data_IF_792570671616
#
_entry.id   IF_792570671616
#
_cell.length_a   1.000
_cell.length_b   1.000
_cell.length_c   1.000
_cell.angle_alpha   90.00
_cell.angle_beta   90.00
_cell.angle_gamma   90.00
#
_symmetry.space_group_name_H-M   'P 1'
#
loop_
_entity.id
_entity.type
_entity.pdbx_description
1 polymer ?
#
# COMPACT_ATOMS: atom_id res chain seq x y z
N UNK A 1 -5.36 -43.08 -45.73
CA UNK A 1 -4.72 -43.32 -44.43
C UNK A 1 -3.97 -41.50 -44.01
N UNK A 2 -5.16 -41.27 -42.64
CA UNK A 2 -5.63 -39.77 -42.48
C UNK A 2 -5.06 -39.09 -40.63
N UNK A 3 -4.03 -38.60 -40.74
CA UNK A 3 -3.79 -38.03 -39.73
C UNK A 3 -4.28 -38.51 -38.05
N UNK A 4 -2.77 -38.54 -37.14
CA UNK A 4 -2.33 -38.76 -36.38
C UNK A 4 -1.48 -37.82 -35.70
N UNK A 5 -1.31 -36.90 -36.33
CA UNK A 5 -0.23 -35.58 -36.37
C UNK A 5 -1.26 -34.51 -35.02
N UNK A 6 -2.23 -33.80 -35.26
CA UNK A 6 -3.13 -32.89 -34.75
C UNK A 6 -3.07 -32.51 -33.38
N UNK A 7 -3.06 -34.25 -32.71
CA UNK A 7 -3.55 -33.94 -31.46
C UNK A 7 -2.37 -33.77 -30.69
N UNK A 8 -1.01 -34.34 -30.56
CA UNK A 8 0.05 -33.66 -30.40
C UNK A 8 0.39 -32.33 -30.26
N UNK A 9 -0.35 -31.84 -31.16
CA UNK A 9 -0.04 -30.18 -31.35
C UNK A 9 -0.70 -29.30 -30.27
N UNK A 10 -2.05 -29.85 -30.22
CA UNK A 10 -2.67 -29.06 -28.97
C UNK A 10 -2.60 -29.34 -27.61
N UNK A 11 -2.14 -30.75 -27.35
CA UNK A 11 -1.95 -30.10 -26.05
C UNK A 11 -0.58 -30.13 -25.64
N UNK A 12 0.69 -29.75 -26.46
CA UNK A 12 1.76 -29.02 -26.65
C UNK A 12 1.45 -27.43 -26.35
N UNK A 13 0.11 -26.91 -27.04
CA UNK A 13 -0.07 -25.74 -27.00
C UNK A 13 -0.60 -25.36 -25.76
N UNK A 14 -0.97 -26.41 -24.97
CA UNK A 14 -1.74 -26.36 -23.75
C UNK A 14 -0.98 -26.50 -23.07
N UNK A 15 0.10 -27.24 -22.90
CA UNK A 15 1.65 -27.31 -22.16
C UNK A 15 2.25 -26.18 -22.05
N UNK A 16 2.20 -25.47 -22.94
CA UNK A 16 3.50 -23.96 -23.21
C UNK A 16 2.34 -23.06 -22.47
N UNK A 17 1.02 -22.75 -22.89
CA UNK A 17 0.18 -21.70 -22.15
C UNK A 17 0.68 -21.54 -20.69
N UNK A 18 0.72 -22.18 -19.55
CA UNK A 18 1.20 -22.01 -18.25
C UNK A 18 2.08 -21.40 -18.09
N UNK A 19 3.69 -21.60 -19.13
CA UNK A 19 4.67 -21.04 -19.29
C UNK A 19 4.48 -19.42 -19.69
N UNK A 20 3.64 -19.23 -20.66
CA UNK A 20 3.66 -17.51 -20.87
C UNK A 20 2.80 -16.89 -19.40
N UNK A 21 1.59 -17.34 -19.35
CA UNK A 21 0.74 -16.90 -18.09
C UNK A 21 2.07 -16.73 -16.78
N UNK A 22 2.70 -17.53 -16.62
CA UNK A 22 3.85 -16.85 -15.13
C UNK A 22 4.77 -16.34 -15.84
N UNK A 23 5.22 -16.22 -17.16
CA UNK A 23 6.17 -15.39 -17.95
C UNK A 23 6.12 -14.14 -18.11
N UNK A 24 4.67 -13.51 -18.28
CA UNK A 24 4.12 -12.36 -18.38
C UNK A 24 3.58 -11.35 -16.95
N UNK A 25 3.04 -12.54 -15.38
CA UNK A 25 3.04 -12.28 -14.34
C UNK A 25 4.28 -12.13 -13.96
N UNK A 26 5.51 -12.49 -14.36
CA UNK A 26 7.15 -12.11 -13.82
C UNK A 26 6.95 -10.62 -14.31
N UNK A 27 6.63 -10.04 -15.64
CA UNK A 27 7.34 -9.03 -16.35
C UNK A 27 6.54 -8.20 -15.26
N UNK A 28 5.33 -8.74 -15.16
CA UNK A 28 4.26 -7.32 -14.38
C UNK A 28 4.60 -7.10 -13.51
N UNK A 29 5.16 -8.10 -12.43
CA UNK A 29 5.55 -7.64 -11.01
C UNK A 29 6.78 -7.13 -11.20
N UNK A 30 8.35 -7.42 -12.10
CA UNK A 30 9.14 -6.68 -12.09
C UNK A 30 8.74 -5.58 -12.41
N UNK A 31 7.96 -5.13 -13.50
CA UNK A 31 7.39 -3.57 -13.85
C UNK A 31 7.04 -3.16 -12.36
N UNK A 32 5.56 -3.33 -11.75
CA UNK A 32 5.04 -3.44 -11.08
C UNK A 32 6.19 -2.81 -9.45
N UNK A 33 6.88 -3.37 -9.55
CA UNK A 33 8.21 -3.39 -8.64
C UNK A 33 9.13 -1.81 -8.34
N UNK A 34 9.28 -1.88 -10.15
CA UNK A 34 9.99 -0.69 -10.42
C UNK A 34 9.29 0.75 -10.32
N UNK A 35 7.68 0.74 -10.35
CA UNK A 35 6.63 1.54 -11.01
C UNK A 35 6.45 1.85 -9.35
N UNK A 36 6.65 0.79 -8.18
CA UNK A 36 6.17 1.17 -6.79
C UNK A 36 7.17 1.66 -5.75
N UNK A 37 8.36 0.90 -6.93
CA UNK A 37 9.77 2.26 -5.82
C UNK A 37 9.80 3.29 -6.01
N UNK A 38 9.68 3.42 -7.31
CA UNK A 38 10.01 5.00 -7.83
C UNK A 38 9.09 5.27 -7.18
N UNK A 39 7.58 5.47 -7.07
CA UNK A 39 6.55 5.96 -5.97
C UNK A 39 6.45 6.41 -4.68
N UNK A 40 7.66 4.86 -4.16
CA UNK A 40 7.50 4.76 -2.58
C UNK A 40 9.26 5.95 -2.54
N UNK A 41 10.40 6.03 -3.18
CA UNK A 41 10.70 7.25 -3.13
C UNK A 41 10.75 8.26 -3.32
N UNK A 42 9.80 8.54 -4.06
CA UNK A 42 8.92 10.26 -4.24
C UNK A 42 8.35 10.79 -3.32
N UNK A 43 7.19 9.41 -2.46
CA UNK A 43 6.58 9.60 -1.25
C UNK A 43 7.22 9.99 -0.50
N UNK A 44 8.42 9.28 0.30
CA UNK A 44 9.41 9.10 1.03
C UNK A 44 10.24 10.29 0.98
N UNK A 45 10.89 10.70 0.26
CA UNK A 45 11.42 12.08 0.02
C UNK A 45 10.46 13.05 0.67
N UNK A 46 8.78 13.63 -0.43
CA UNK A 46 8.02 13.75 0.46
C UNK A 46 7.65 13.99 1.63
N UNK A 47 7.77 12.97 2.17
CA UNK A 47 7.19 12.85 3.65
C UNK A 47 8.61 13.11 4.87
N UNK A 48 9.45 12.91 4.38
CA UNK A 48 10.72 13.33 4.85
C UNK A 48 11.09 14.52 4.92
N UNK A 49 10.60 15.23 3.72
CA UNK A 49 10.81 16.98 4.16
C UNK A 49 9.54 17.39 5.08
N UNK A 50 8.48 17.28 4.44
CA UNK A 50 7.23 17.45 6.18
C UNK A 50 7.69 17.16 7.05
N UNK A 51 8.23 16.24 7.72
CA UNK A 51 9.02 15.86 8.92
C UNK A 51 10.06 16.97 9.55
N UNK A 52 11.29 16.89 8.66
CA UNK A 52 11.90 17.94 9.03
C UNK A 52 11.55 19.72 9.07
N UNK A 53 10.44 19.76 7.94
CA UNK A 53 9.54 20.98 7.83
C UNK A 53 8.74 21.24 9.15
N UNK A 54 7.92 20.30 9.90
CA UNK A 54 6.91 19.92 10.98
C UNK A 54 8.10 19.97 12.32
N UNK A 55 8.96 19.15 12.02
CA UNK A 55 10.58 19.61 13.25
C UNK A 55 10.88 21.14 13.22
N UNK A 56 11.63 21.54 12.51
CA UNK A 56 11.89 22.92 12.82
C UNK A 56 10.54 23.98 12.86
N UNK A 57 9.52 24.18 12.38
CA UNK A 57 8.16 24.76 13.04
C UNK A 57 7.94 24.61 14.52
N UNK A 58 7.86 23.35 14.88
CA UNK A 58 7.92 23.03 16.79
C UNK A 58 8.60 23.94 17.54
N UNK A 59 10.31 24.18 16.66
CA UNK A 59 11.27 24.81 17.35
C UNK A 59 10.83 26.21 17.48
N UNK A 60 10.67 26.62 16.25
CA UNK A 60 10.39 27.96 16.32
C UNK A 60 8.95 28.44 16.62
N UNK A 61 8.22 27.57 16.88
CA UNK A 61 6.60 27.93 18.01
C UNK A 61 7.39 28.29 19.43
N UNK A 62 8.54 27.07 19.80
CA UNK A 62 9.08 27.37 21.34
C UNK A 62 10.21 28.73 21.25
N UNK A 63 10.74 29.02 20.62
CA UNK A 63 11.06 30.00 20.12
C UNK A 63 10.36 31.09 20.60
N UNK A 64 9.26 31.14 19.56
CA UNK A 64 8.29 32.53 19.88
C UNK A 64 7.36 32.27 21.49
N UNK A 65 7.24 31.22 22.11
CA UNK A 65 6.87 31.50 23.19
C UNK A 65 7.78 32.04 24.39
N UNK A 66 8.67 31.32 24.22
CA UNK A 66 10.03 32.48 24.96
C UNK A 66 10.14 33.34 25.02
N UNK A 67 10.31 34.00 23.63
CA UNK A 67 10.51 35.18 23.11
C UNK A 67 9.18 36.50 23.63
N UNK A 68 8.11 35.83 23.71
CA UNK A 68 6.91 35.93 23.91
C UNK A 68 6.86 36.50 25.72
N UNK A 69 7.26 35.64 26.11
CA UNK A 69 7.44 35.51 27.94
C UNK A 69 8.87 36.60 28.09
N UNK A 70 9.56 36.40 27.60
CA UNK A 70 10.82 37.43 27.93
C UNK A 70 10.24 39.02 27.99
N UNK A 71 9.36 39.08 26.54
CA UNK A 71 8.86 40.60 25.80
C UNK A 71 8.29 41.43 27.16
N UNK A 72 6.98 40.44 27.54
CA UNK A 72 5.83 40.17 28.42
C UNK A 72 7.01 40.34 30.36
N UNK A 73 8.02 39.37 30.57
CA UNK A 73 8.30 39.57 31.60
C UNK A 73 9.44 41.36 31.65
N UNK A 74 9.20 42.15 31.21
CA UNK A 74 9.69 43.77 30.71
C UNK A 74 9.26 44.52 31.74
N UNK A 75 8.03 44.12 31.75
CA UNK A 75 6.66 44.55 32.58
C UNK A 75 5.93 44.27 33.43
N UNK A 76 5.58 42.83 33.31
CA UNK A 76 5.37 41.50 34.69
C UNK A 76 6.94 40.92 35.38
N UNK A 77 6.35 40.44 36.74
CA UNK A 77 7.16 39.00 37.15
C UNK A 77 6.89 38.27 36.00
N UNK A 78 8.33 36.98 35.85
CA UNK A 78 8.52 36.30 34.77
C UNK A 78 7.68 35.05 34.94
N UNK A 79 6.97 34.69 36.50
CA UNK A 79 5.89 33.60 36.09
C UNK A 79 4.50 34.09 35.90
N UNK A 80 4.01 35.07 36.07
CA UNK A 80 2.95 35.90 35.74
C UNK A 80 3.13 36.44 33.90
N UNK A 81 4.19 36.53 33.23
CA UNK A 81 4.42 36.33 31.76
C UNK A 81 4.10 35.04 31.01
N UNK A 82 4.65 34.32 31.89
CA UNK A 82 4.30 32.89 31.82
C UNK A 82 3.39 32.14 31.63
N UNK A 83 2.16 32.04 32.44
CA UNK A 83 1.01 32.11 32.48
C UNK A 83 0.05 32.72 31.54
N UNK A 84 0.44 33.88 31.26
CA UNK A 84 -0.39 34.40 30.48
C UNK A 84 -0.11 34.55 29.26
N UNK A 85 1.05 34.40 28.72
CA UNK A 85 1.25 33.05 27.46
C UNK A 85 0.59 32.24 27.25
N UNK A 86 0.73 31.25 28.47
CA UNK A 86 0.29 30.09 28.12
C UNK A 86 -0.90 29.74 28.12
N UNK A 87 -1.93 31.13 28.94
CA UNK A 87 -3.71 30.76 28.22
C UNK A 87 -3.47 31.60 27.00
N UNK A 88 -2.86 32.53 26.87
CA UNK A 88 -2.94 32.91 25.03
C UNK A 88 -3.08 31.61 24.44
N UNK A 89 -2.08 30.81 24.41
CA UNK A 89 -1.30 29.50 23.73
C UNK A 89 -2.63 28.30 23.68
N UNK A 90 -3.91 28.88 24.85
CA UNK A 90 -4.55 27.41 24.78
C UNK A 90 -5.63 27.93 24.31
N UNK A 91 -5.87 29.52 24.08
CA UNK A 91 -7.07 29.61 23.51
C UNK A 91 -6.55 29.96 21.73
N UNK A 92 -5.82 29.47 21.54
CA UNK A 92 -5.17 29.65 20.30
C UNK A 92 -5.36 27.83 19.77
N UNK A 93 -4.96 26.90 20.48
CA UNK A 93 -4.82 25.53 20.42
C UNK A 93 -6.58 25.46 20.77
N UNK A 94 -7.36 25.81 21.04
CA UNK A 94 -8.76 25.64 21.31
C UNK A 94 -9.44 25.96 19.88
N UNK A 95 -9.06 26.98 19.51
CA UNK A 95 -9.70 27.71 18.33
C UNK A 95 -9.31 27.38 17.52
N UNK A 96 -7.64 26.39 17.08
CA UNK A 96 -8.02 25.78 15.95
C UNK A 96 -7.86 24.53 15.98
N UNK A 97 -8.53 23.62 17.20
CA UNK A 97 -8.90 22.63 17.33
C UNK A 97 -9.96 22.32 17.02
N UNK A 98 -11.00 23.30 17.34
CA UNK A 98 -12.29 23.96 16.95
C UNK A 98 -12.27 24.30 15.29
N UNK A 99 -11.31 25.02 14.53
CA UNK A 99 -11.76 25.09 13.62
C UNK A 99 -11.50 23.63 12.92
N UNK A 100 -10.66 23.11 13.34
CA UNK A 100 -10.44 22.03 12.35
C UNK A 100 -11.33 20.74 12.30
N UNK A 101 -11.88 20.90 13.32
CA UNK A 101 -13.11 19.56 13.43
C UNK A 101 -14.02 20.37 12.72
N UNK A 102 -14.44 21.98 12.72
CA UNK A 102 -15.70 22.18 11.87
C UNK A 102 -15.16 22.16 10.49
N UNK A 103 -13.82 22.26 9.97
CA UNK A 103 -13.48 21.93 8.51
C UNK A 103 -13.64 20.40 7.99
N UNK A 104 -13.21 19.51 9.24
CA UNK A 104 -13.81 17.85 9.00
C UNK A 104 -15.80 18.22 8.97
N UNK A 105 -15.98 18.25 9.71
CA UNK A 105 -17.96 18.40 9.84
C UNK A 105 -18.22 19.30 8.62
N UNK A 106 -17.88 20.28 7.94
CA UNK A 106 -18.22 21.16 6.82
C UNK A 106 -17.99 20.65 5.41
N UNK A 107 -17.28 18.79 5.60
CA UNK A 107 -17.51 18.63 4.31
C UNK A 107 -16.25 19.01 3.18
N UNK A 108 -15.45 19.72 3.59
CA UNK A 108 -14.18 19.96 2.63
C UNK A 108 -13.66 18.05 2.32
N UNK A 109 -13.85 18.14 1.16
CA UNK A 109 -13.53 16.39 0.60
C UNK A 109 -12.20 16.43 0.76
N UNK A 110 -11.82 15.93 2.08
CA UNK A 110 -10.61 15.22 2.02
C UNK A 110 -10.77 14.21 1.39
N UNK A 111 -10.42 13.43 0.17
CA UNK A 111 -10.64 12.24 -0.55
C UNK A 111 -10.91 11.37 0.21
N UNK A 112 -12.02 10.81 0.37
CA UNK A 112 -12.87 9.59 1.27
C UNK A 112 -12.18 8.44 1.09
N UNK A 113 -11.39 8.53 -0.43
CA UNK A 113 -10.84 7.04 -0.50
C UNK A 113 -9.37 7.37 0.66
N UNK A 114 -9.10 8.26 0.50
CA UNK A 114 -8.03 8.51 1.21
C UNK A 114 -7.65 8.32 2.68
N UNK A 115 -9.05 8.66 3.00
CA UNK A 115 -9.14 8.53 4.47
C UNK A 115 -9.62 6.99 4.58
N UNK A 116 -10.40 6.33 4.00
CA UNK A 116 -10.80 5.35 4.24
C UNK A 116 -8.92 4.21 4.10
N UNK A 117 -8.49 4.65 3.41
CA UNK A 117 -7.34 3.99 3.60
C UNK A 117 -5.91 4.02 4.68
N UNK A 118 -6.43 4.97 5.04
CA UNK A 118 -5.74 5.35 6.39
C UNK A 118 -6.41 4.68 7.58
N UNK A 119 -7.64 4.64 7.44
CA UNK A 119 -8.76 3.62 8.32
C UNK A 119 -8.10 2.25 8.51
N UNK A 120 -8.12 1.86 7.05
CA UNK A 120 -7.82 0.10 6.74
C UNK A 120 -6.59 -0.14 7.38
N UNK A 121 -5.47 1.15 6.68
CA UNK A 121 -3.66 0.47 7.53
C UNK A 121 -3.42 0.49 9.06
N UNK A 122 -4.34 1.31 9.03
CA UNK A 122 -4.46 1.49 11.15
C UNK A 122 -4.91 0.63 11.42
N UNK A 123 -6.19 -0.27 10.91
CA UNK A 123 -6.40 -1.72 11.73
C UNK A 123 -5.98 -2.80 11.46
N UNK A 124 -5.46 -2.30 9.93
CA UNK A 124 -4.07 -3.83 9.77
C UNK A 124 -3.42 -3.67 10.66
N UNK A 125 -2.39 -2.87 10.99
CA UNK A 125 -1.62 -2.44 12.12
C UNK A 125 -1.96 -2.95 13.51
N UNK A 126 -3.29 -2.69 13.98
CA UNK A 126 -3.86 -3.39 15.46
C UNK A 126 -4.22 -4.56 15.53
N UNK A 127 -4.62 -5.36 13.99
CA UNK A 127 -4.90 -6.31 14.24
C UNK A 127 -3.48 -7.38 14.38
N UNK A 128 -2.78 -7.20 13.57
CA UNK A 128 -0.48 -8.05 13.52
C UNK A 128 -0.29 -7.55 15.41
N UNK A 129 -0.44 -6.17 15.93
CA UNK A 129 -0.49 -6.11 17.57
C UNK A 129 -1.32 -6.92 18.45
N UNK A 130 -2.36 -7.26 17.64
CA UNK A 130 -3.80 -8.30 18.87
C UNK A 130 -3.00 -9.50 18.42
N UNK A 131 -2.74 -10.37 17.19
CA UNK A 131 -2.72 -11.54 16.99
C UNK A 131 -1.31 -11.90 17.85
N UNK A 132 0.00 -10.91 17.46
CA UNK A 132 0.94 -11.40 18.21
C UNK A 132 0.60 -11.64 19.80
N UNK A 133 0.25 -11.45 20.44
CA UNK A 133 -0.18 -11.29 21.94
C UNK A 133 -0.37 -12.87 21.83
N UNK A 134 -1.74 -13.63 21.05
CA UNK A 134 -2.09 -15.12 21.09
C UNK A 134 -0.70 -15.90 20.45
N UNK A 135 0.24 -15.47 20.14
CA UNK A 135 0.98 -16.93 19.16
C UNK A 135 2.35 -16.70 20.35
N UNK A 136 2.24 -16.32 21.28
CA UNK A 136 3.31 -17.13 22.24
C UNK A 136 3.54 -18.57 22.50
N UNK A 137 4.75 -19.20 22.25
CA UNK A 137 4.58 -20.80 22.13
C UNK A 137 4.81 -21.05 23.94
N UNK A 138 3.26 -21.74 23.98
CA UNK A 138 3.66 -22.27 26.03
C UNK A 138 4.85 -23.06 26.00
N UNK A 139 5.41 -22.36 27.46
CA UNK A 139 6.54 -23.53 27.31
C UNK A 139 6.07 -25.03 28.31
N UNK A 140 6.97 -25.58 26.92
CA UNK A 140 6.50 -26.98 27.19
C UNK A 140 5.87 -27.83 26.02
N UNK A 141 5.60 -27.60 24.87
CA UNK A 141 5.30 -28.24 23.49
C UNK A 141 6.26 -28.60 23.28
N UNK A 142 6.57 -30.14 23.31
CA UNK A 142 7.37 -30.84 22.35
C UNK A 142 7.71 -30.92 20.95
N UNK A 143 8.51 -31.25 20.50
CA UNK A 143 8.60 -31.45 18.94
C UNK A 143 7.49 -31.76 18.65
N UNK A 144 7.03 -31.30 17.29
CA UNK A 144 6.03 -32.09 16.19
C UNK A 144 6.54 -32.78 15.29
N UNK A 145 6.13 -34.00 15.33
CA UNK A 145 7.28 -35.06 14.32
C UNK A 145 5.88 -35.13 13.31
N UNK A 146 6.36 -35.02 12.27
CA UNK A 146 5.64 -35.32 10.90
C UNK A 146 5.44 -36.56 10.55
N UNK A 147 4.08 -36.73 10.46
CA UNK A 147 3.45 -38.71 10.72
C UNK A 147 3.75 -38.60 9.08
N UNK A 148 4.16 -39.92 8.46
CA UNK A 148 4.38 -41.01 7.66
C UNK A 148 3.88 -40.83 6.30
N UNK A 149 4.79 -40.87 5.38
CA UNK A 149 4.54 -41.85 3.83
C UNK A 149 4.05 -42.66 3.63
N UNK A 150 3.20 -43.36 3.45
CA UNK A 150 3.07 -44.54 2.83
C UNK A 150 1.59 -44.46 2.56
N UNK A 151 1.06 -44.96 1.27
CA UNK A 151 1.42 -46.10 0.08
C UNK A 151 0.07 -46.51 -0.65
N UNK A 152 -0.23 -46.96 -1.70
CA UNK A 152 -1.20 -47.33 -2.28
C UNK A 152 -2.02 -47.17 -3.23
N UNK A 153 -1.47 -48.38 -4.71
CA UNK A 153 -2.07 -48.07 -6.12
C UNK A 153 -3.76 -48.66 -5.77
N UNK A 154 -4.70 -48.06 -6.74
CA UNK A 154 -5.68 -48.35 -7.27
C UNK A 154 -6.40 -47.99 -8.79
N UNK A 155 -6.86 -48.76 -9.64
CA UNK A 155 -7.28 -48.34 -10.68
C UNK A 155 -8.71 -48.40 -10.91
N UNK A 156 -8.79 -47.83 -12.53
CA UNK A 156 -10.14 -48.05 -13.05
C UNK A 156 -11.10 -46.40 -13.16
N UNK A 157 -11.83 -46.31 -13.72
CA UNK A 157 -12.41 -46.39 -15.13
C UNK A 157 -13.86 -45.50 -15.24
N UNK A 158 -13.76 -45.11 -16.44
CA UNK A 158 -14.78 -44.36 -16.82
C UNK A 158 -15.31 -42.66 -17.86
N UNK A 159 -15.54 -42.73 -18.74
CA UNK A 159 -16.62 -42.03 -19.38
C UNK A 159 -17.10 -40.59 -19.56
N UNK A 160 -16.66 -40.10 -20.78
CA UNK A 160 -17.55 -38.86 -20.97
C UNK A 160 -16.76 -37.96 -21.89
N UNK A 161 -17.60 -37.95 -23.13
CA UNK A 161 -17.96 -37.40 -24.65
C UNK A 161 -17.94 -35.36 -24.54
N UNK A 162 -17.27 -34.88 -25.53
CA UNK A 162 -17.39 -33.66 -25.86
C UNK A 162 -17.72 -32.88 -26.59
N UNK A 163 -17.55 -31.06 -26.46
CA UNK A 163 -17.97 -30.45 -27.04
C UNK A 163 -17.48 -29.24 -27.65
N UNK A 164 -16.61 -28.84 -28.78
CA UNK A 164 -16.75 -27.65 -29.89
C UNK A 164 -16.71 -26.40 -29.38
N UNK A 165 -16.37 -25.24 -30.54
CA UNK A 165 -15.66 -25.26 -31.56
C UNK A 165 -14.53 -23.52 -31.81
N UNK A 166 -13.87 -23.79 -32.66
CA UNK A 166 -13.70 -22.65 -32.87
C UNK A 166 -12.67 -21.06 -32.58
N UNK A 167 -11.96 -20.53 -33.41
CA UNK A 167 -11.68 -20.50 -34.47
C UNK A 167 -10.80 -19.27 -35.01
N UNK A 168 -9.11 -19.61 -35.72
CA UNK A 168 -8.46 -18.90 -35.91
C UNK A 168 -9.16 -17.84 -36.41
N UNK A 169 -8.12 -16.41 -36.02
CA UNK A 169 -7.78 -15.43 -37.19
C UNK A 169 -6.52 -14.42 -37.17
N UNK A 170 -5.65 -14.81 -37.73
CA UNK A 170 -4.43 -13.98 -38.27
C UNK A 170 -5.02 -12.27 -38.92
N UNK A 171 -4.24 -11.28 -37.62
CA UNK A 171 -3.96 -10.46 -38.82
C UNK A 171 -3.01 -9.61 -38.86
N UNK A 172 -2.12 -9.77 -39.71
CA UNK A 172 -1.01 -8.89 -39.97
C UNK A 172 -0.77 -7.55 -40.36
N UNK A 173 -0.04 -6.61 -39.78
CA UNK A 173 -0.19 -5.58 -39.67
C UNK A 173 0.22 -4.49 -41.43
N UNK A 174 -0.05 -3.05 -41.21
CA UNK A 174 1.18 -2.56 -41.69
C UNK A 174 1.54 -1.33 -40.75
N UNK A 175 2.93 -0.68 -41.11
CA UNK A 175 3.36 0.29 -40.38
C UNK A 175 3.20 1.05 -41.43
N UNK A 176 3.27 2.70 -40.89
CA UNK A 176 3.46 3.96 -41.39
C UNK A 176 3.85 4.94 -40.51
N UNK A 177 4.48 5.83 -40.42
CA UNK A 177 4.92 6.59 -40.32
C UNK A 177 4.35 8.45 -40.54
N UNK A 178 4.33 9.18 -39.43
CA UNK A 178 4.16 10.34 -39.73
C UNK A 178 4.81 11.05 -38.62
N UNK A 179 5.73 11.65 -37.92
CA UNK A 179 6.04 13.33 -38.54
C UNK A 179 4.94 14.65 -38.27
N UNK A 180 5.58 15.06 -37.40
CA UNK A 180 4.84 16.90 -37.41
C UNK A 180 4.72 17.16 -36.38
N UNK A 181 6.03 17.62 -34.94
CA UNK A 181 5.66 19.06 -34.71
C UNK A 181 4.74 20.24 -35.11
N UNK A 182 4.32 19.98 -33.27
CA UNK A 182 3.46 20.89 -33.16
C UNK A 182 4.35 21.46 -31.80
N UNK A 183 5.18 23.07 -32.21
CA UNK A 183 5.72 24.12 -31.65
C UNK A 183 5.50 24.47 -30.01
#
# INVERSE_FOLDING_TARGET
MMRKKDQAGTFELLSRLPQQVVSLAKIEYENAKQEVASKAKKAGIGAGAITVALFFVFFMLQALVVAAIAALALVWPWWLAALVVAAGLLVLAAAAVLAGVMLIKRGNPVPEQALSRVGDDVAALGEVRFNAETAMPRPGAGPVRPAGAAGGSHTTEGVGAPGATGSVRHHRMPQAGEEGNWR
#
